data_IF_164123748247
#
_entry.id   IF_164123748247
#
_cell.length_a   1.000
_cell.length_b   1.000
_cell.length_c   1.000
_cell.angle_alpha   90.00
_cell.angle_beta   90.00
_cell.angle_gamma   90.00
#
_symmetry.space_group_name_H-M   'P 1'
#
loop_
_entity.id
_entity.type
_entity.pdbx_description
1 polymer ?
#
# COMPACT_ATOMS: atom_id res chain seq x y z
N UNK A 1 -22.33 -63.34 -1.74
CA UNK A 1 -21.59 -62.57 -2.33
C UNK A 1 -21.78 -60.98 -2.77
N UNK A 2 -22.21 -60.23 -2.00
CA UNK A 2 -23.17 -59.22 -2.36
C UNK A 2 -22.62 -57.60 -1.34
N UNK A 3 -22.01 -57.92 -0.04
CA UNK A 3 -21.83 -56.52 0.70
C UNK A 3 -20.65 -56.31 0.16
N UNK A 4 -19.74 -56.44 -0.20
CA UNK A 4 -18.22 -55.75 -0.99
C UNK A 4 -18.47 -54.71 -1.91
N UNK A 5 -19.41 -54.81 -2.71
CA UNK A 5 -19.43 -54.03 -3.50
C UNK A 5 -20.53 -52.87 -2.70
N UNK A 6 -21.35 -52.80 -2.40
CA UNK A 6 -21.78 -51.33 -1.87
C UNK A 6 -20.73 -50.66 -1.21
N UNK A 7 -20.08 -51.06 0.17
CA UNK A 7 -18.82 -50.23 0.83
C UNK A 7 -17.73 -49.83 -0.26
N UNK A 8 -17.54 -50.10 -1.87
CA UNK A 8 -16.71 -49.42 -2.07
C UNK A 8 -16.71 -48.64 -3.38
N UNK A 9 -18.54 -48.74 -3.53
CA UNK A 9 -19.06 -47.08 -3.88
C UNK A 9 -19.21 -46.26 -3.04
N UNK A 10 -19.62 -46.67 -1.64
CA UNK A 10 -19.84 -45.51 -0.37
C UNK A 10 -18.45 -45.22 -0.47
N UNK A 11 -17.40 -45.44 -0.16
CA UNK A 11 -16.12 -45.26 0.16
C UNK A 11 -15.81 -44.23 -1.15
N UNK A 12 -15.51 -44.03 -2.17
CA UNK A 12 -15.34 -43.82 -3.63
C UNK A 12 -16.57 -42.40 -3.96
N UNK A 13 -17.56 -42.58 -3.52
CA UNK A 13 -18.51 -41.23 -3.41
C UNK A 13 -18.00 -39.99 -2.05
N UNK A 14 -18.22 -40.98 -0.82
CA UNK A 14 -17.27 -40.17 0.27
C UNK A 14 -15.98 -39.46 -0.14
N UNK A 15 -14.79 -39.49 -0.48
CA UNK A 15 -13.91 -39.16 -1.27
C UNK A 15 -14.01 -38.42 -2.45
N UNK A 16 -14.93 -38.12 -3.13
CA UNK A 16 -15.56 -37.49 -4.58
C UNK A 16 -16.44 -35.90 -4.08
N UNK A 17 -17.07 -36.35 -3.29
CA UNK A 17 -17.09 -35.14 -2.04
C UNK A 17 -16.24 -34.01 -1.43
N UNK A 18 -15.09 -34.83 -0.78
CA UNK A 18 -13.97 -34.48 -0.29
C UNK A 18 -13.15 -34.22 -1.07
N UNK A 19 -13.26 -33.85 -2.55
CA UNK A 19 -12.45 -33.75 -3.18
C UNK A 19 -12.94 -31.98 -4.31
N UNK A 20 -13.95 -31.91 -3.89
CA UNK A 20 -14.56 -30.55 -3.97
C UNK A 20 -13.45 -29.55 -3.52
N UNK A 21 -12.41 -29.63 -3.94
CA UNK A 21 -11.58 -28.59 -2.83
C UNK A 21 -12.50 -27.25 -2.73
N UNK A 22 -12.42 -26.61 -1.56
CA UNK A 22 -12.73 -25.64 -1.31
C UNK A 22 -12.31 -24.13 -1.86
N UNK A 23 -12.87 -23.69 -3.66
CA UNK A 23 -12.00 -22.95 -3.91
C UNK A 23 -12.33 -21.35 -3.43
N UNK A 24 -11.74 -21.33 -1.78
CA UNK A 24 -11.84 -20.26 -1.44
C UNK A 24 -11.20 -19.07 -2.47
N UNK A 25 -12.19 -18.31 -2.80
CA UNK A 25 -11.98 -16.94 -3.82
C UNK A 25 -10.83 -16.02 -3.22
N UNK A 26 -9.72 -16.17 -3.52
CA UNK A 26 -8.75 -15.19 -2.99
C UNK A 26 -9.23 -13.84 -2.66
N UNK A 27 -9.81 -13.51 -1.60
CA UNK A 27 -10.18 -12.11 -0.91
C UNK A 27 -9.04 -11.38 -1.07
N UNK A 28 -9.45 -10.16 -2.40
CA UNK A 28 -8.30 -9.19 -2.16
C UNK A 28 -8.37 -8.11 -1.45
N UNK A 29 -8.13 -8.72 -0.12
CA UNK A 29 -8.29 -8.05 1.46
C UNK A 29 -6.80 -8.05 1.20
N UNK A 30 -6.26 -6.53 2.01
CA UNK A 30 -4.88 -5.97 1.83
C UNK A 30 -4.78 -6.21 3.67
N UNK A 31 -5.87 -5.92 4.47
CA UNK A 31 -6.04 -5.47 5.90
C UNK A 31 -5.43 -7.07 6.38
N UNK A 32 -5.29 -7.25 6.46
CA UNK A 32 -5.04 -8.88 6.94
C UNK A 32 -3.49 -9.57 6.19
N UNK A 33 -2.93 -8.66 5.78
CA UNK A 33 -1.63 -8.80 4.83
C UNK A 33 -0.64 -7.72 5.73
N UNK A 34 0.77 -8.15 5.27
CA UNK A 34 1.98 -7.29 5.60
C UNK A 34 2.03 -6.17 4.88
N UNK A 35 0.98 -5.81 3.93
CA UNK A 35 0.95 -4.60 2.75
C UNK A 35 0.15 -3.63 3.60
N UNK A 36 -0.51 -4.19 4.99
CA UNK A 36 -1.81 -3.07 6.26
C UNK A 36 -0.17 -2.16 6.14
N UNK A 37 -0.21 -0.98 6.28
CA UNK A 37 1.05 0.37 6.38
C UNK A 37 0.23 1.01 7.81
N UNK A 38 -1.20 0.26 7.92
CA UNK A 38 -1.87 1.57 8.65
C UNK A 38 -1.20 0.64 10.15
N UNK A 39 -2.06 1.38 11.75
CA UNK A 39 -1.36 1.04 12.78
C UNK A 39 -2.18 -0.27 12.74
N UNK A 40 -3.27 -0.46 12.64
CA UNK A 40 -3.56 -1.96 12.88
C UNK A 40 -2.89 -3.44 11.62
N UNK A 41 -1.52 -2.91 11.08
CA UNK A 41 -1.11 -3.62 10.29
C UNK A 41 -0.66 -5.10 11.16
N UNK A 42 -0.34 -6.18 10.43
CA UNK A 42 0.17 -7.41 10.91
C UNK A 42 1.71 -7.38 10.44
N UNK A 43 1.81 -6.79 9.85
CA UNK A 43 3.97 -6.31 8.94
C UNK A 43 4.53 -5.39 10.66
N UNK A 44 5.72 -5.93 10.09
CA UNK A 44 6.38 -4.97 11.27
C UNK A 44 7.00 -3.81 10.72
N UNK A 45 6.63 -2.91 9.53
CA UNK A 45 6.70 -1.87 8.96
C UNK A 45 5.32 -1.41 9.06
N UNK A 46 4.78 -0.55 10.01
CA UNK A 46 3.79 0.25 10.01
C UNK A 46 3.76 1.55 10.49
N UNK A 47 2.69 2.40 10.12
CA UNK A 47 2.61 3.77 10.81
C UNK A 47 2.35 3.47 12.00
N UNK A 48 2.92 4.70 12.52
CA UNK A 48 2.94 4.78 14.35
C UNK A 48 1.36 5.46 14.77
N UNK A 49 0.97 6.31 13.77
CA UNK A 49 -0.78 6.97 13.97
C UNK A 49 -1.27 7.21 12.87
N UNK A 50 -1.21 6.64 11.74
CA UNK A 50 -1.87 6.43 10.07
C UNK A 50 -3.00 5.22 10.21
N UNK A 51 -4.12 5.67 10.39
CA UNK A 51 -5.45 4.60 10.76
C UNK A 51 -5.71 3.82 9.21
N UNK A 52 -5.56 4.92 8.22
CA UNK A 52 -6.52 4.75 7.00
C UNK A 52 -5.55 3.56 6.10
N UNK A 53 -6.10 2.65 5.40
CA UNK A 53 -5.02 1.75 5.00
C UNK A 53 -4.89 1.57 3.25
N UNK A 54 -5.58 2.37 2.65
CA UNK A 54 -5.50 2.58 0.92
C UNK A 54 -4.45 4.08 1.18
N UNK A 55 -4.23 4.83 1.66
CA UNK A 55 -3.69 5.82 1.80
C UNK A 55 -2.14 5.81 1.46
N UNK A 56 -1.63 4.73 1.69
CA UNK A 56 0.05 4.77 1.37
C UNK A 56 0.35 4.31 0.31
N UNK A 57 -0.83 3.80 -0.71
CA UNK A 57 -0.85 3.57 -2.38
C UNK A 57 -1.64 4.22 -3.00
N UNK A 58 -2.71 4.82 -2.83
CA UNK A 58 -3.59 6.05 -3.36
C UNK A 58 -3.12 7.16 -2.87
N UNK A 59 -3.44 8.56 -3.09
CA UNK A 59 -3.90 9.65 -3.19
C UNK A 59 -4.96 10.29 -3.14
N UNK A 60 -5.54 11.11 -1.86
CA UNK A 60 -7.17 11.60 -2.20
C UNK A 60 -7.14 12.65 -3.13
N UNK A 61 -8.51 12.76 -3.70
CA UNK A 61 -8.55 13.99 -4.44
C UNK A 61 -8.86 15.77 -3.32
N UNK A 62 -8.83 15.45 -2.28
CA UNK A 62 -8.80 16.76 -1.26
C UNK A 62 -7.78 16.28 -0.67
N UNK A 63 -6.36 15.99 -1.63
CA UNK A 63 -5.11 16.34 -0.83
C UNK A 63 -4.49 17.70 -0.72
N UNK A 64 -2.92 17.51 -0.28
CA UNK A 64 -2.45 18.90 -0.09
C UNK A 64 -2.21 19.72 -0.79
N UNK A 65 -2.75 21.14 -1.25
CA UNK A 65 -2.85 21.93 -2.40
C UNK A 65 -1.36 22.13 -2.89
N UNK A 66 -0.12 21.50 -3.25
CA UNK A 66 1.30 21.46 -3.99
C UNK A 66 1.37 22.66 -5.27
N UNK A 67 1.60 23.83 -5.16
CA UNK A 67 2.10 24.88 -6.50
C UNK A 67 2.63 24.18 -7.52
N UNK A 68 2.70 23.80 -8.75
CA UNK A 68 2.97 22.85 -9.55
C UNK A 68 3.58 21.81 -9.33
N UNK A 69 3.00 20.71 -8.18
CA UNK A 69 3.15 19.61 -8.16
C UNK A 69 2.16 18.57 -8.24
N UNK A 70 2.08 17.38 -8.04
CA UNK A 70 1.42 15.90 -8.24
C UNK A 70 0.43 16.24 -7.17
N UNK A 71 -0.80 15.78 -6.96
CA UNK A 71 -1.17 15.57 -6.31
C UNK A 71 -0.41 14.65 -4.62
N UNK A 72 -0.86 15.12 -3.42
CA UNK A 72 0.33 14.81 -2.58
C UNK A 72 -0.28 14.31 -0.82
N UNK A 73 -0.38 13.35 -0.42
CA UNK A 73 -1.22 12.97 0.62
C UNK A 73 -0.21 12.97 2.39
N UNK A 74 0.34 14.02 2.15
CA UNK A 74 1.20 14.38 3.08
C UNK A 74 1.31 16.31 3.31
N UNK A 75 1.18 17.00 4.35
CA UNK A 75 0.97 18.23 4.65
C UNK A 75 2.72 18.63 4.15
N UNK A 76 3.05 19.85 3.80
CA UNK A 76 4.04 20.37 3.07
C UNK A 76 4.96 20.93 4.00
N UNK A 77 5.95 20.81 4.24
CA UNK A 77 6.86 21.70 5.07
C UNK A 77 6.65 23.29 4.98
N UNK A 78 6.62 23.93 6.65
CA UNK A 78 6.43 25.20 6.41
C UNK A 78 7.91 25.82 5.98
N UNK A 79 8.72 25.21 6.09
CA UNK A 79 10.68 25.65 6.23
C UNK A 79 10.65 26.62 5.06
N UNK A 80 11.52 27.26 5.21
CA UNK A 80 12.25 28.13 3.95
C UNK A 80 13.59 27.54 3.55
N UNK A 81 13.46 27.30 2.62
CA UNK A 81 15.10 26.76 2.17
C UNK A 81 15.24 27.95 0.90
N UNK A 82 16.57 28.17 1.84
CA UNK A 82 17.82 28.48 1.17
C UNK A 82 18.93 27.90 -0.05
N UNK A 83 18.72 28.12 -1.07
CA UNK A 83 20.12 27.78 -1.95
C UNK A 83 21.47 27.65 -1.42
N UNK A 84 22.17 27.37 -1.32
CA UNK A 84 23.76 27.44 -1.23
C UNK A 84 24.71 27.94 -2.11
N UNK A 85 25.47 28.22 -1.80
CA UNK A 85 26.70 28.74 -3.25
C UNK A 85 27.57 27.89 -3.44
N UNK A 86 28.03 27.18 -4.91
CA UNK A 86 28.87 25.76 -4.62
C UNK A 86 29.66 25.74 -6.46
N UNK A 87 31.06 26.30 -6.15
CA UNK A 87 32.18 26.58 -7.05
C UNK A 87 31.85 25.19 -8.23
N UNK A 88 30.79 24.51 -8.14
CA UNK A 88 30.36 23.42 -8.78
C UNK A 88 29.12 22.50 -8.99
N UNK A 89 28.43 23.63 -8.51
CA UNK A 89 26.89 23.53 -8.62
C UNK A 89 26.48 24.71 -8.99
N UNK A 90 25.82 24.95 -10.37
CA UNK A 90 25.01 25.87 -10.45
C UNK A 90 23.55 25.91 -10.00
N UNK A 91 23.16 26.95 -9.27
CA UNK A 91 21.64 26.57 -8.83
C UNK A 91 21.15 28.47 -9.18
N UNK A 92 21.84 28.98 -9.88
CA UNK A 92 20.86 30.08 -9.60
C UNK A 92 19.91 30.28 -11.08
N UNK A 93 19.66 28.77 -11.84
CA UNK A 93 18.42 28.18 -12.73
C UNK A 93 17.94 27.98 -11.66
N UNK A 94 17.84 27.51 -10.30
CA UNK A 94 16.55 26.96 -9.42
C UNK A 94 15.88 28.67 -8.87
N UNK A 95 14.49 28.67 -9.15
CA UNK A 95 13.97 29.70 -7.90
C UNK A 95 14.74 29.34 -6.44
N UNK A 96 13.94 30.63 -6.22
CA UNK A 96 14.80 31.10 -4.64
C UNK A 96 13.45 29.69 -3.79
N UNK A 97 12.84 29.45 -4.36
CA UNK A 97 12.11 28.17 -3.76
C UNK A 97 12.54 27.10 -4.37
N UNK A 98 12.18 25.49 -3.58
CA UNK A 98 12.50 24.45 -4.51
C UNK A 98 10.90 24.19 -5.18
N UNK A 99 11.30 23.85 -5.80
CA UNK A 99 9.50 23.48 -6.90
C UNK A 99 8.80 22.41 -6.50
N UNK A 100 7.89 22.46 -7.41
CA UNK A 100 6.32 21.48 -6.65
C UNK A 100 7.10 19.93 -6.17
N UNK A 101 7.88 19.02 -7.40
CA UNK A 101 8.06 18.12 -6.75
C UNK A 101 9.17 18.17 -5.90
N UNK A 102 10.19 18.67 -5.53
CA UNK A 102 11.03 18.77 -4.95
C UNK A 102 10.60 18.95 -3.60
N UNK A 103 9.11 19.74 -3.29
CA UNK A 103 8.67 19.74 -1.70
C UNK A 103 8.47 18.76 -1.52
N UNK A 104 7.80 17.61 -2.34
CA UNK A 104 7.24 16.47 -1.35
C UNK A 104 8.15 15.81 -0.94
N UNK A 105 9.45 15.55 -1.31
CA UNK A 105 10.50 15.13 -0.91
C UNK A 105 10.78 15.65 0.67
N UNK A 106 10.59 17.31 0.50
CA UNK A 106 10.93 17.90 1.82
C UNK A 106 9.88 18.24 2.50
N UNK A 107 8.21 17.09 2.58
CA UNK A 107 7.41 17.36 3.40
C UNK A 107 7.35 16.55 4.81
N UNK A 108 8.65 16.07 5.25
CA UNK A 108 9.08 14.94 6.37
C UNK A 108 9.88 15.26 7.30
#
# INVERSE_FOLDING_TARGET
MGAWRYGRIGAALLCLVMAAGAWAERISDVRNTPHNLSVTGPGPVRAVSETQICVFCHTPHAAENVPSGPLWNRALSGETYTPYTSNSINADDIAATPGGSSKLCLSC
#
